data_IF_093045335735
#
_entry.id   IF_093045335735
#
_cell.length_a   1.000
_cell.length_b   1.000
_cell.length_c   1.000
_cell.angle_alpha   90.00
_cell.angle_beta   90.00
_cell.angle_gamma   90.00
#
_symmetry.space_group_name_H-M   'P 1'
#
loop_
_entity.id
_entity.type
_entity.pdbx_description
1 polymer ?
#
# COMPACT_ATOMS: atom_id res chain seq x y z
N UNK A 1 19.04 -10.93 4.74
CA UNK A 1 19.80 -10.87 5.95
C UNK A 1 21.09 -10.04 6.66
N UNK A 2 21.75 -10.78 5.77
CA UNK A 2 22.96 -10.23 5.92
C UNK A 2 23.34 -8.77 6.14
N UNK A 3 22.95 -7.70 5.14
CA UNK A 3 22.77 -6.10 5.03
C UNK A 3 22.52 -5.62 5.78
N UNK A 4 22.01 -6.06 7.51
CA UNK A 4 20.93 -5.27 8.62
C UNK A 4 21.74 -5.39 9.33
N UNK A 5 23.16 -6.00 9.00
CA UNK A 5 24.10 -5.65 10.50
C UNK A 5 25.20 -4.88 10.60
N UNK A 6 25.01 -4.21 9.64
CA UNK A 6 26.10 -3.07 9.70
C UNK A 6 25.44 -1.40 10.30
N UNK A 7 24.74 -1.26 10.12
CA UNK A 7 23.33 -0.31 11.09
C UNK A 7 23.02 -0.65 11.89
N UNK A 8 23.35 -2.09 12.84
CA UNK A 8 23.15 -2.46 13.40
C UNK A 8 23.88 -2.23 14.59
N UNK A 9 25.01 -1.95 14.39
CA UNK A 9 26.24 -1.84 15.45
C UNK A 9 26.50 -0.52 16.16
N UNK A 10 25.94 0.20 15.94
CA UNK A 10 25.34 1.97 16.72
C UNK A 10 24.35 1.90 17.44
N UNK A 11 23.23 0.83 17.52
CA UNK A 11 22.40 1.15 19.19
C UNK A 11 22.66 0.89 20.38
N UNK A 12 22.21 0.99 21.37
CA UNK A 12 22.89 0.75 22.66
C UNK A 12 21.44 -0.75 22.79
N UNK A 13 22.55 -1.82 23.68
CA UNK A 13 22.48 -3.41 23.60
C UNK A 13 21.27 -3.66 24.04
N UNK A 14 20.36 -3.11 24.97
CA UNK A 14 19.38 -2.89 25.56
C UNK A 14 18.12 -2.81 24.37
N UNK A 15 18.42 -2.37 23.60
CA UNK A 15 17.10 -1.57 22.97
C UNK A 15 16.87 -2.67 21.28
N UNK A 16 18.28 -3.04 20.96
CA UNK A 16 18.03 -4.06 19.68
C UNK A 16 17.56 -5.29 20.37
N UNK A 17 17.81 -6.00 22.31
CA UNK A 17 17.46 -7.02 22.06
C UNK A 17 16.60 -7.53 22.84
N UNK A 18 15.58 -6.27 23.25
CA UNK A 18 13.96 -6.07 23.16
C UNK A 18 13.20 -6.11 21.70
N UNK A 19 13.50 -5.41 20.52
CA UNK A 19 12.95 -4.93 19.68
C UNK A 19 13.17 -6.65 18.92
N UNK A 20 14.46 -7.29 18.87
CA UNK A 20 14.61 -9.00 17.98
C UNK A 20 13.59 -10.02 18.69
N UNK A 21 13.73 -10.22 20.27
CA UNK A 21 13.14 -10.77 21.11
C UNK A 21 11.59 -10.55 20.68
N UNK A 22 11.02 -9.23 20.47
CA UNK A 22 9.87 -9.10 20.09
C UNK A 22 9.15 -9.39 18.70
N UNK A 23 9.54 -8.70 17.49
CA UNK A 23 9.50 -9.33 16.07
C UNK A 23 9.67 -10.31 15.73
N UNK A 24 10.34 -11.04 16.00
CA UNK A 24 11.15 -13.09 16.36
C UNK A 24 9.98 -13.33 17.12
N UNK A 25 9.54 -13.61 18.25
CA UNK A 25 8.78 -13.97 19.13
C UNK A 25 7.03 -14.12 18.82
N UNK A 26 6.87 -12.34 18.60
CA UNK A 26 5.53 -12.48 17.36
C UNK A 26 5.20 -13.02 16.56
N UNK A 27 6.28 -13.13 15.81
CA UNK A 27 5.86 -14.66 14.56
C UNK A 27 5.66 -16.04 15.06
N UNK A 28 6.64 -16.37 16.00
CA UNK A 28 6.84 -17.66 16.84
C UNK A 28 5.29 -18.13 17.40
N UNK A 29 4.90 -17.08 18.58
CA UNK A 29 3.46 -17.02 18.84
C UNK A 29 2.31 -16.80 17.96
N UNK A 30 2.66 -16.77 16.87
CA UNK A 30 1.46 -16.62 15.73
C UNK A 30 0.99 -18.05 15.63
N UNK A 31 2.71 -18.98 15.27
CA UNK A 31 2.22 -20.31 14.68
C UNK A 31 2.10 -21.81 15.13
N UNK A 32 2.80 -21.13 16.92
CA UNK A 32 2.34 -21.91 17.88
C UNK A 32 1.24 -22.11 17.91
N UNK A 33 0.45 -21.19 18.19
CA UNK A 33 -1.51 -21.47 18.63
C UNK A 33 -2.11 -21.60 17.92
N UNK A 34 -1.74 -22.20 16.63
CA UNK A 34 -2.15 -22.80 15.46
C UNK A 34 -2.50 -24.60 15.41
N UNK A 35 -1.84 -24.99 16.36
CA UNK A 35 -1.90 -26.49 17.26
C UNK A 35 -2.68 -27.20 17.61
N UNK A 36 -3.74 -26.43 18.21
CA UNK A 36 -4.50 -27.36 19.22
C UNK A 36 -6.17 -27.55 18.67
N UNK A 37 -6.51 -28.19 20.01
CA UNK A 37 -7.58 -29.30 19.86
C UNK A 37 -9.10 -28.70 20.19
N UNK A 38 -10.00 -29.16 19.37
CA UNK A 38 -11.65 -28.90 18.99
C UNK A 38 -12.36 -28.32 19.80
N UNK A 39 -11.74 -28.44 21.20
CA UNK A 39 -13.05 -27.87 22.19
C UNK A 39 -13.54 -26.31 22.60
N UNK A 40 -14.72 -26.22 22.44
CA UNK A 40 -15.20 -25.07 22.52
C UNK A 40 -14.92 -23.86 23.67
N UNK A 41 -14.66 -24.41 24.62
CA UNK A 41 -13.93 -23.64 25.93
C UNK A 41 -12.32 -23.28 26.12
N UNK A 42 -11.89 -24.19 25.24
CA UNK A 42 -10.07 -23.75 24.67
C UNK A 42 -10.03 -22.61 23.59
N UNK A 43 -10.97 -22.90 22.81
CA UNK A 43 -11.10 -22.11 21.92
C UNK A 43 -11.59 -20.92 21.90
N UNK A 44 -12.26 -20.39 22.75
CA UNK A 44 -12.55 -18.82 23.39
C UNK A 44 -11.40 -18.42 23.80
N UNK A 45 -10.88 -19.25 25.10
CA UNK A 45 -9.60 -18.64 25.81
C UNK A 45 -8.46 -18.25 24.89
N UNK A 46 -8.27 -19.29 23.71
CA UNK A 46 -7.11 -19.03 22.72
C UNK A 46 -7.37 -17.75 21.89
N UNK A 47 -8.91 -17.71 21.62
CA UNK A 47 -8.92 -16.37 20.82
C UNK A 47 -9.00 -14.99 21.96
N UNK A 48 -9.06 -14.88 23.33
CA UNK A 48 -9.40 -13.90 23.96
C UNK A 48 -7.42 -13.27 24.09
N UNK A 49 -6.74 -14.80 24.46
CA UNK A 49 -5.31 -14.16 24.30
C UNK A 49 -5.06 -14.00 23.66
N UNK A 50 -5.09 -14.38 22.40
CA UNK A 50 -4.25 -13.96 21.09
C UNK A 50 -4.82 -12.09 20.78
N UNK A 51 -6.19 -12.22 21.03
CA UNK A 51 -6.73 -10.60 21.36
C UNK A 51 -5.47 -9.38 22.07
N UNK A 52 -5.25 -10.29 23.21
CA UNK A 52 -4.67 -9.68 24.34
C UNK A 52 -2.82 -9.66 24.01
N UNK A 53 -2.96 -10.83 23.39
CA UNK A 53 -1.09 -10.54 22.65
C UNK A 53 -0.83 -9.16 21.91
N UNK A 54 -2.20 -9.16 20.71
CA UNK A 54 -2.18 -8.44 19.58
C UNK A 54 -2.17 -6.83 20.51
N UNK A 55 -3.35 -6.46 21.14
CA UNK A 55 -3.70 -5.14 22.03
C UNK A 55 -2.45 -4.87 22.75
N UNK A 56 -1.45 -5.82 23.48
CA UNK A 56 -0.55 -5.37 24.35
C UNK A 56 0.82 -5.08 22.93
N UNK A 57 1.06 -5.55 22.02
CA UNK A 57 2.25 -5.47 21.13
C UNK A 57 1.49 -3.85 20.35
N UNK A 58 0.72 -4.04 20.26
CA UNK A 58 -0.14 -2.43 19.69
C UNK A 58 0.56 -1.46 20.85
N UNK A 59 0.18 -1.64 22.12
CA UNK A 59 0.24 -0.40 22.77
C UNK A 59 1.59 -0.45 22.80
N UNK A 60 2.28 -1.30 22.99
CA UNK A 60 3.85 -1.54 23.20
C UNK A 60 4.53 -0.70 21.96
N UNK A 61 4.19 -0.65 20.37
CA UNK A 61 4.28 -0.28 19.22
C UNK A 61 4.10 1.60 19.26
N UNK A 62 2.89 1.52 19.37
CA UNK A 62 2.40 2.84 19.42
C UNK A 62 3.25 3.69 20.85
N UNK A 63 3.93 3.30 21.91
CA UNK A 63 5.13 4.00 22.73
C UNK A 63 6.00 3.93 22.23
N UNK A 64 6.55 3.10 21.79
CA UNK A 64 8.03 3.26 20.42
C UNK A 64 7.94 4.26 19.57
N UNK A 65 6.63 4.65 18.88
CA UNK A 65 6.60 5.57 17.97
C UNK A 65 6.54 6.87 18.58
N UNK A 66 5.83 7.07 19.40
CA UNK A 66 6.26 8.72 20.29
C UNK A 66 7.31 8.93 20.65
N UNK A 67 8.19 7.74 21.21
CA UNK A 67 9.71 8.02 21.51
C UNK A 67 10.60 7.62 20.19
N UNK A 68 10.66 7.20 19.43
CA UNK A 68 11.46 7.07 18.08
C UNK A 68 11.70 8.57 17.82
N UNK A 69 13.07 8.61 17.68
CA UNK A 69 13.83 10.19 17.00
C UNK A 69 14.51 10.25 15.98
N UNK A 70 14.81 8.70 15.47
CA UNK A 70 16.30 8.44 14.66
C UNK A 70 15.09 7.68 13.20
N UNK A 71 15.94 8.01 11.87
CA UNK A 71 15.40 7.22 11.14
C UNK A 71 15.53 5.61 11.22
N UNK A 72 16.61 4.97 11.50
CA UNK A 72 16.69 3.44 11.46
C UNK A 72 15.54 2.54 12.97
N UNK A 73 15.22 3.81 13.81
CA UNK A 73 14.13 3.37 14.79
C UNK A 73 13.05 3.41 14.05
N UNK A 74 12.52 4.50 12.91
CA UNK A 74 11.43 4.74 12.52
C UNK A 74 11.41 3.09 11.06
N UNK A 75 12.00 2.94 10.70
CA UNK A 75 12.43 1.69 9.68
C UNK A 75 12.20 0.38 10.74
N UNK A 76 12.56 0.22 11.53
CA UNK A 76 12.33 -0.96 12.39
C UNK A 76 10.59 -1.01 12.42
N UNK A 77 10.12 0.31 13.22
CA UNK A 77 8.51 0.48 13.16
C UNK A 77 7.84 0.18 12.28
N UNK A 78 8.39 0.67 10.96
CA UNK A 78 7.49 0.04 9.53
C UNK A 78 7.33 -1.28 9.69
N UNK A 79 8.74 -1.71 9.82
CA UNK A 79 8.85 -3.46 9.38
C UNK A 79 7.91 -4.05 10.49
N UNK A 80 7.80 -4.06 11.53
CA UNK A 80 7.39 -4.43 12.61
C UNK A 80 5.62 -4.23 12.64
N UNK A 81 5.47 -3.25 12.09
CA UNK A 81 3.92 -2.35 11.62
C UNK A 81 3.70 -3.42 10.30
N UNK A 82 4.20 -4.15 9.44
CA UNK A 82 3.64 -4.44 8.07
C UNK A 82 3.38 -6.33 8.92
N UNK A 83 4.38 -6.42 9.63
CA UNK A 83 3.71 -8.07 10.46
C UNK A 83 3.02 -7.88 11.11
N UNK A 84 2.93 -6.89 11.79
CA UNK A 84 1.36 -7.20 12.72
C UNK A 84 0.06 -6.78 11.77
N UNK A 85 0.08 -5.92 10.96
CA UNK A 85 -0.98 -5.54 10.33
C UNK A 85 -1.26 -6.98 9.32
N UNK A 86 -0.71 -7.04 8.49
CA UNK A 86 -0.55 -8.66 8.33
C UNK A 86 -1.39 -9.47 8.85
N UNK A 87 -0.45 -10.18 9.57
CA UNK A 87 -1.09 -10.99 10.43
C UNK A 87 -2.99 -10.57 11.89
N UNK A 88 -2.23 -9.13 11.91
CA UNK A 88 -3.63 -8.85 12.57
C UNK A 88 -5.04 -8.65 11.53
N UNK A 89 -4.63 -7.84 10.55
CA UNK A 89 -6.04 -7.77 9.69
C UNK A 89 -6.44 -8.97 8.91
N UNK A 90 -5.35 -9.85 8.86
CA UNK A 90 -6.10 -11.01 8.17
C UNK A 90 -6.99 -12.10 9.09
N UNK A 91 -6.47 -12.05 10.18
CA UNK A 91 -7.15 -12.21 11.45
C UNK A 91 -8.31 -11.71 11.50
N UNK A 92 -8.54 -10.33 11.41
CA UNK A 92 -9.68 -9.69 11.55
C UNK A 92 -10.64 -9.44 10.46
N UNK A 93 -10.41 -10.30 9.08
CA UNK A 93 -10.92 -10.11 8.00
C UNK A 93 -11.65 -11.66 7.25
N UNK A 94 -11.00 -12.83 8.29
CA UNK A 94 -11.25 -14.30 8.19
C UNK A 94 -12.28 -14.16 9.63
N UNK A 95 -12.70 -13.64 10.08
CA UNK A 95 -13.48 -13.35 11.16
C UNK A 95 -14.53 -14.41 11.55
N UNK A 96 -15.67 -14.64 10.17
CA UNK A 96 -16.55 -15.63 9.88
C UNK A 96 -15.96 -17.00 10.21
N UNK A 97 -14.90 -17.14 9.20
CA UNK A 97 -14.02 -18.35 9.13
C UNK A 97 -13.45 -18.48 10.56
N UNK A 98 -13.03 -18.08 11.18
CA UNK A 98 -12.15 -18.15 12.27
C UNK A 98 -13.19 -18.57 13.65
N UNK A 99 -13.85 -17.54 14.24
CA UNK A 99 -14.30 -17.62 15.18
C UNK A 99 -16.20 -18.38 14.96
N UNK A 100 -16.56 -18.29 13.75
CA UNK A 100 -18.16 -19.22 13.53
C UNK A 100 -18.93 -18.53 14.52
N UNK A 101 -19.42 -19.43 14.85
CA UNK A 101 -20.99 -18.95 16.09
C UNK A 101 -20.36 -18.04 17.26
N UNK A 102 -18.96 -17.80 17.74
CA UNK A 102 -18.30 -16.71 18.78
C UNK A 102 -18.31 -15.69 17.89
N UNK A 103 -18.39 -15.32 16.57
CA UNK A 103 -18.58 -13.73 16.57
C UNK A 103 -18.63 -12.73 17.16
N UNK A 104 -20.25 -13.17 17.48
CA UNK A 104 -21.13 -12.10 18.39
C UNK A 104 -20.19 -12.07 19.86
N UNK A 105 -19.47 -12.75 20.26
CA UNK A 105 -18.47 -12.42 21.38
C UNK A 105 -17.81 -11.61 21.15
N UNK A 106 -17.25 -11.94 20.26
CA UNK A 106 -15.69 -11.13 19.95
C UNK A 106 -15.82 -10.30 18.69
N UNK A 107 -16.88 -9.71 18.50
CA UNK A 107 -17.09 -8.26 17.24
C UNK A 107 -16.66 -7.19 17.87
N UNK A 108 -16.57 -7.13 19.03
CA UNK A 108 -16.41 -5.92 20.01
C UNK A 108 -14.86 -5.49 20.30
N UNK A 109 -14.28 -6.68 20.68
CA UNK A 109 -12.79 -7.02 20.86
C UNK A 109 -11.99 -6.40 19.40
N UNK A 110 -12.23 -7.50 18.51
CA UNK A 110 -12.02 -7.37 16.96
C UNK A 110 -12.00 -5.77 16.68
N UNK A 111 -13.38 -5.06 16.46
CA UNK A 111 -13.48 -3.76 15.74
C UNK A 111 -12.62 -2.94 16.74
N UNK A 112 -12.16 -2.92 18.29
CA UNK A 112 -11.42 -2.15 18.84
C UNK A 112 -9.85 -2.22 18.53
N UNK A 113 -9.55 -3.51 18.39
CA UNK A 113 -8.22 -3.91 17.85
C UNK A 113 -7.76 -3.32 16.53
N UNK A 114 -8.88 -3.37 15.55
CA UNK A 114 -8.82 -2.71 14.02
C UNK A 114 -8.91 -1.43 14.02
N UNK A 115 -9.67 -0.83 15.03
CA UNK A 115 -9.33 0.61 15.17
C UNK A 115 -8.05 1.60 15.91
N UNK A 116 -7.54 0.72 16.85
CA UNK A 116 -6.00 0.61 17.30
C UNK A 116 -4.91 0.24 16.33
N UNK A 117 -5.32 -0.02 15.17
CA UNK A 117 -4.19 -0.54 13.89
C UNK A 117 -4.05 0.62 13.27
N UNK A 118 -5.73 0.82 12.95
CA UNK A 118 -5.99 2.47 12.05
C UNK A 118 -5.33 3.68 12.67
N UNK A 119 -5.09 4.09 13.70
CA UNK A 119 -4.90 5.26 14.64
C UNK A 119 -2.92 5.04 14.70
N UNK A 120 -2.68 3.78 14.88
CA UNK A 120 -0.75 3.54 14.58
C UNK A 120 -0.10 4.16 13.52
N UNK A 121 -1.37 3.44 12.24
CA UNK A 121 -0.72 4.40 10.75
C UNK A 121 -1.05 5.26 10.46
N UNK A 122 -1.86 5.78 11.41
CA UNK A 122 -1.97 7.34 11.09
C UNK A 122 -0.70 8.07 11.44
N UNK A 123 -0.76 7.85 12.93
CA UNK A 123 0.88 8.13 13.46
C UNK A 123 1.95 7.82 13.09
N UNK A 124 2.05 6.53 12.55
CA UNK A 124 3.42 6.55 11.87
C UNK A 124 3.57 6.73 10.37
N UNK A 125 2.10 7.34 9.91
CA UNK A 125 2.47 7.92 8.29
C UNK A 125 3.12 10.19 8.99
N UNK A 126 1.88 10.40 9.74
CA UNK A 126 2.67 11.95 10.48
C UNK A 126 4.43 11.53 11.03
N UNK A 127 4.04 10.71 11.85
CA UNK A 127 5.96 10.97 12.27
C UNK A 127 6.92 10.62 11.43
N UNK A 128 6.56 10.04 10.46
CA UNK A 128 7.65 9.82 9.06
C UNK A 128 7.57 11.22 8.74
N UNK A 129 6.79 12.00 8.49
CA UNK A 129 7.16 12.93 7.70
C UNK A 129 7.58 14.25 8.67
N UNK A 130 8.01 13.83 9.98
CA UNK A 130 8.76 14.87 10.95
C UNK A 130 9.91 14.50 11.08
N UNK A 131 10.21 13.14 10.74
CA UNK A 131 12.09 12.75 10.85
C UNK A 131 12.82 12.83 9.74
N UNK A 132 12.12 12.60 8.55
CA UNK A 132 13.07 12.95 7.18
C UNK A 132 12.86 14.49 7.65
N UNK A 133 13.54 15.19 7.48
CA UNK A 133 14.40 16.47 6.88
C UNK A 133 15.79 16.38 7.05
N UNK A 134 16.03 16.19 5.81
CA UNK A 134 16.76 16.53 4.49
C UNK A 134 18.13 17.23 5.77
N UNK A 135 17.55 18.20 6.07
CA UNK A 135 18.59 18.91 6.63
C UNK A 135 19.43 18.66 7.84
N UNK A 136 18.58 17.96 8.83
CA UNK A 136 18.65 16.95 9.91
C UNK A 136 19.91 16.35 9.97
N UNK A 137 19.73 15.19 8.78
CA UNK A 137 20.18 13.42 8.76
C UNK A 137 21.05 13.77 7.17
N UNK A 138 21.90 14.30 6.75
CA UNK A 138 22.89 14.07 5.24
C UNK A 138 22.75 13.13 5.16
N UNK A 139 23.51 12.06 6.28
CA UNK A 139 24.22 10.69 6.04
C UNK A 139 23.44 9.47 5.97
N UNK A 140 21.76 9.68 6.10
CA UNK A 140 20.84 8.49 6.35
C UNK A 140 20.47 8.31 4.81
N UNK A 141 20.95 8.92 4.01
CA UNK A 141 20.49 8.23 3.05
C UNK A 141 20.55 6.64 2.25
N UNK A 142 21.23 6.37 2.98
CA UNK A 142 21.56 5.17 2.35
C UNK A 142 20.31 3.75 3.19
N UNK A 143 19.94 4.66 4.09
CA UNK A 143 18.21 4.28 4.43
C UNK A 143 16.50 4.67 3.73
N UNK A 144 17.28 5.64 2.89
CA UNK A 144 16.20 6.24 2.51
C UNK A 144 15.09 4.92 1.28
N UNK A 145 15.91 4.34 0.90
CA UNK A 145 16.03 3.19 -0.23
C UNK A 145 15.01 2.26 0.75
N UNK A 146 15.52 1.61 1.89
CA UNK A 146 14.35 0.49 2.30
C UNK A 146 13.49 0.77 3.16
N UNK A 147 13.61 2.27 3.40
CA UNK A 147 12.30 2.90 3.83
C UNK A 147 11.42 3.22 2.83
N UNK A 148 11.37 3.63 1.84
CA UNK A 148 10.44 3.72 0.76
C UNK A 148 9.93 2.35 0.48
N UNK A 149 10.85 1.65 0.60
CA UNK A 149 10.47 -0.08 0.02
C UNK A 149 9.41 -0.25 0.97
N UNK A 150 9.24 -0.33 2.23
CA UNK A 150 8.40 -0.58 3.22
C UNK A 150 7.35 -0.15 3.23
N UNK A 151 7.64 1.37 3.51
CA UNK A 151 6.30 2.10 3.33
C UNK A 151 5.73 2.00 1.90
N UNK A 152 5.97 1.34 0.88
CA UNK A 152 5.33 1.41 -0.12
C UNK A 152 4.45 -0.49 0.37
N UNK A 153 5.23 -1.09 0.50
CA UNK A 153 4.71 -2.70 0.82
C UNK A 153 3.58 -2.31 1.98
N UNK A 154 3.59 -1.19 2.60
CA UNK A 154 2.59 -0.44 3.95
C UNK A 154 1.52 -0.12 2.88
N UNK A 155 1.44 0.79 2.32
CA UNK A 155 0.37 1.51 1.36
C UNK A 155 0.12 0.56 0.90
N UNK A 156 0.73 -0.51 -0.15
CA UNK A 156 -0.26 -1.97 -1.24
C UNK A 156 -0.72 -2.61 0.02
N UNK A 157 -0.49 -3.35 1.47
CA UNK A 157 -1.59 -3.73 2.33
C UNK A 157 -2.49 -2.70 2.76
N UNK A 158 -2.09 -1.97 3.48
CA UNK A 158 -3.24 -0.81 3.81
C UNK A 158 -3.93 -0.45 3.29
N UNK A 159 -3.75 -0.15 2.07
CA UNK A 159 -4.71 0.19 1.08
C UNK A 159 -5.91 -0.83 0.40
N UNK A 160 -5.82 -1.95 0.37
CA UNK A 160 -6.38 -3.05 0.68
C UNK A 160 -7.35 -3.68 1.36
N UNK A 161 -7.21 -2.48 2.85
CA UNK A 161 -7.73 -3.11 3.75
C UNK A 161 -8.99 -2.10 4.77
N UNK A 162 -8.34 -0.86 4.47
CA UNK A 162 -8.46 0.85 4.56
C UNK A 162 -8.20 1.33 3.60
N UNK A 163 -9.20 2.14 2.74
CA UNK A 163 -8.79 3.09 1.84
C UNK A 163 -8.12 4.22 2.21
N UNK A 164 -9.07 4.93 3.39
CA UNK A 164 -8.90 6.09 3.71
C UNK A 164 -7.40 6.31 4.30
N UNK A 165 -7.08 5.04 5.11
CA UNK A 165 -5.92 5.12 5.95
C UNK A 165 -4.76 5.24 4.81
N UNK A 166 -4.90 4.15 3.65
CA UNK A 166 -4.12 4.45 2.66
C UNK A 166 -3.80 5.46 1.76
N UNK A 167 -4.70 6.15 1.20
CA UNK A 167 -4.60 7.07 0.86
C UNK A 167 -3.65 8.27 1.72
N UNK A 168 -3.56 8.48 3.02
CA UNK A 168 -2.69 8.85 3.79
C UNK A 168 -0.93 8.50 3.95
N UNK A 169 -0.89 7.19 3.94
CA UNK A 169 -0.08 6.73 3.78
C UNK A 169 0.69 6.77 2.16
N UNK A 170 0.57 6.95 1.12
CA UNK A 170 0.62 6.84 -0.07
C UNK A 170 0.96 8.52 -0.16
N UNK A 171 0.29 9.27 0.30
CA UNK A 171 0.52 11.06 0.66
C UNK A 171 1.61 11.13 1.11
N UNK A 172 2.15 10.17 2.23
CA UNK A 172 3.44 10.54 2.84
C UNK A 172 4.24 9.54 2.05
N UNK A 173 4.38 8.88 1.27
CA UNK A 173 5.32 8.60 0.16
C UNK A 173 5.66 9.08 -1.18
N UNK A 174 4.40 9.85 -1.58
CA UNK A 174 5.04 10.89 -2.12
C UNK A 174 5.62 12.62 -1.78
N UNK A 175 4.79 12.65 -0.25
CA UNK A 175 5.96 13.86 -0.47
C UNK A 175 7.65 13.41 0.07
N UNK A 176 7.69 12.22 -0.10
CA UNK A 176 8.98 11.60 0.29
C UNK A 176 9.86 11.94 -0.89
N UNK A 177 9.39 10.98 -1.64
CA UNK A 177 9.76 11.55 -3.29
C UNK A 177 9.97 13.12 -3.79
N UNK A 178 9.02 13.97 -3.43
CA UNK A 178 9.00 15.51 -3.70
C UNK A 178 9.82 16.02 -2.79
N UNK A 179 10.49 15.58 -1.27
CA UNK A 179 11.46 15.71 -1.21
C UNK A 179 13.18 15.55 -1.30
N UNK A 180 13.02 14.37 -2.21
CA UNK A 180 13.90 13.56 -2.22
C UNK A 180 14.23 13.42 -4.05
N UNK A 181 13.80 14.39 -4.91
CA UNK A 181 13.52 14.17 -6.20
C UNK A 181 15.11 14.34 -6.96
N UNK A 182 15.84 14.84 -6.09
CA UNK A 182 16.71 15.10 -6.62
C UNK A 182 18.10 13.78 -6.61
N UNK A 183 17.22 12.75 -5.90
CA UNK A 183 18.40 11.71 -6.06
C UNK A 183 17.96 10.68 -6.92
N UNK A 184 16.92 11.14 -8.04
CA UNK A 184 16.50 10.51 -8.82
C UNK A 184 16.01 9.29 -8.82
N UNK A 185 14.94 8.43 -9.84
CA UNK A 185 14.61 7.82 -9.86
C UNK A 185 14.80 5.94 -9.68
N UNK A 186 16.38 6.27 -9.70
CA UNK A 186 16.99 4.52 -9.33
C UNK A 186 16.95 5.02 -8.11
N UNK A 187 17.89 5.51 -7.24
CA UNK A 187 18.40 5.39 -6.18
C UNK A 187 17.04 5.47 -4.92
N UNK A 188 15.92 5.77 -5.67
CA UNK A 188 14.36 6.01 -5.01
C UNK A 188 13.83 4.68 -4.63
N UNK A 189 14.32 3.46 -6.10
CA UNK A 189 13.26 2.32 -6.63
C UNK A 189 11.85 3.16 -6.84
N UNK A 190 12.08 3.83 -7.69
CA UNK A 190 10.80 4.83 -8.61
C UNK A 190 10.38 3.33 -9.13
N UNK A 191 10.94 2.63 -10.27
CA UNK A 191 10.75 1.83 -10.66
C UNK A 191 10.18 0.52 -10.45
N UNK A 192 10.71 0.21 -9.01
CA UNK A 192 9.50 -1.02 -8.55
C UNK A 192 8.46 -0.33 -8.16
N UNK A 193 8.76 0.33 -7.78
CA UNK A 193 6.62 1.14 -7.13
C UNK A 193 5.66 0.77 -8.36
N UNK A 194 6.94 2.21 -9.50
CA UNK A 194 5.43 2.00 -10.29
C UNK A 194 5.09 0.90 -10.97
N UNK A 195 6.11 -0.12 -11.18
CA UNK A 195 5.67 -1.92 -11.96
C UNK A 195 4.40 -2.39 -10.79
N UNK A 196 4.44 -2.13 -9.63
CA UNK A 196 3.71 -2.40 -8.47
C UNK A 196 2.31 -1.88 -8.92
N UNK A 197 2.56 -0.56 -8.91
CA UNK A 197 0.89 0.34 -9.44
C UNK A 197 0.88 0.01 -10.45
N UNK A 198 1.25 0.05 -11.41
CA UNK A 198 0.93 -0.60 -12.81
C UNK A 198 -0.15 -1.88 -13.03
N UNK A 199 0.75 -2.79 -12.28
CA UNK A 199 -0.18 -4.09 -12.12
C UNK A 199 -1.36 -4.02 -11.18
N UNK A 200 -1.27 -3.33 -10.65
CA UNK A 200 -2.83 -3.10 -9.45
C UNK A 200 -3.68 -2.28 -9.92
N UNK A 201 -3.19 -1.51 -10.89
CA UNK A 201 -4.10 -0.45 -12.09
C UNK A 201 -4.44 -1.43 -13.09
N UNK A 202 -4.09 -2.55 -13.56
CA UNK A 202 -4.07 -3.11 -14.51
C UNK A 202 -5.15 -4.32 -13.82
N UNK A 203 -5.19 -5.05 -12.49
CA UNK A 203 -5.81 -5.81 -11.80
C UNK A 203 -7.21 -5.01 -12.10
N UNK A 204 -7.03 -3.99 -11.19
CA UNK A 204 -8.37 -3.20 -10.96
C UNK A 204 -8.74 -2.69 -12.18
N UNK A 205 -8.45 -2.73 -13.35
CA UNK A 205 -9.07 -2.06 -14.83
C UNK A 205 -9.88 -2.93 -15.48
N UNK A 206 -9.13 -4.61 -15.20
CA UNK A 206 -9.78 -5.77 -15.67
C UNK A 206 -10.85 -6.55 -15.13
N UNK A 207 -10.66 -6.30 -13.65
CA UNK A 207 -12.50 -6.42 -12.86
C UNK A 207 -13.12 -5.41 -13.04
N UNK A 208 -12.89 -4.09 -13.32
CA UNK A 208 -13.83 -3.25 -13.84
C UNK A 208 -14.47 -3.19 -15.15
N UNK A 209 -13.83 -4.10 -15.95
CA UNK A 209 -14.45 -4.16 -17.33
C UNK A 209 -15.17 -5.86 -16.92
N UNK A 210 -14.70 -6.58 -16.57
CA UNK A 210 -15.66 -7.60 -16.04
C UNK A 210 -16.86 -6.77 -15.12
N UNK A 211 -16.96 -6.18 -14.62
CA UNK A 211 -18.25 -5.69 -14.04
C UNK A 211 -19.25 -4.40 -14.82
N UNK A 212 -18.67 -3.99 -15.38
CA UNK A 212 -19.31 -3.66 -16.21
C UNK A 212 -19.87 -4.35 -17.32
N UNK A 213 -19.54 -5.77 -17.62
CA UNK A 213 -20.52 -6.73 -18.90
C UNK A 213 -21.79 -7.07 -18.34
N UNK A 214 -21.33 -7.20 -16.68
CA UNK A 214 -21.96 -8.22 -15.38
C UNK A 214 -23.21 -7.29 -15.34
N UNK A 215 -23.11 -6.17 -15.07
CA UNK A 215 -24.23 -5.02 -14.03
C UNK A 215 -24.15 -3.70 -14.86
N UNK A 216 -25.21 -3.14 -14.61
CA UNK A 216 -25.48 -2.03 -14.98
C UNK A 216 -25.50 -0.63 -13.76
N UNK A 217 -24.82 -1.17 -12.79
CA UNK A 217 -23.88 0.09 -11.93
C UNK A 217 -22.82 -0.13 -11.92
N UNK A 218 -22.71 1.04 -11.78
CA UNK A 218 -20.93 1.81 -11.63
C UNK A 218 -20.53 1.08 -10.30
N UNK A 219 -19.29 0.30 -10.22
CA UNK A 219 -18.38 0.12 -9.10
C UNK A 219 -18.02 1.55 -8.31
N UNK A 220 -18.63 1.74 -7.64
CA UNK A 220 -18.44 3.01 -6.52
C UNK A 220 -17.06 2.98 -6.45
N UNK A 221 -16.48 1.94 -5.37
CA UNK A 221 -15.76 1.47 -4.32
C UNK A 221 -14.28 1.79 -5.33
N UNK A 222 -14.53 0.76 -6.51
CA UNK A 222 -13.19 -0.02 -7.14
C UNK A 222 -12.89 1.08 -8.00
N UNK A 223 -13.65 1.92 -8.59
CA UNK A 223 -13.77 3.54 -9.81
C UNK A 223 -12.65 4.30 -8.75
N UNK A 224 -13.35 4.80 -7.51
CA UNK A 224 -12.34 5.23 -6.46
C UNK A 224 -10.92 4.62 -6.19
N UNK A 225 -10.73 3.73 -5.92
CA UNK A 225 -9.15 2.70 -6.05
C UNK A 225 -8.18 3.14 -7.10
N UNK A 226 -9.11 2.60 -8.17
CA UNK A 226 -8.22 3.16 -9.92
C UNK A 226 -8.39 3.85 -9.57
N UNK A 227 -9.07 5.52 -9.46
CA UNK A 227 -8.50 6.77 -10.05
C UNK A 227 -7.54 7.44 -9.14
N UNK A 228 -7.53 6.91 -7.87
CA UNK A 228 -6.79 7.32 -6.79
C UNK A 228 -5.43 6.42 -7.02
N UNK A 229 -5.01 5.81 -7.59
CA UNK A 229 -4.07 4.82 -7.81
C UNK A 229 -3.41 5.26 -9.17
N UNK A 230 -4.21 5.71 -10.21
CA UNK A 230 -3.84 6.45 -11.41
C UNK A 230 -3.49 8.08 -11.30
N UNK A 231 -4.10 8.68 -10.15
CA UNK A 231 -3.18 9.72 -9.60
C UNK A 231 -2.18 9.77 -8.61
N UNK A 232 -1.54 8.45 -8.31
CA UNK A 232 -0.35 8.22 -7.40
C UNK A 232 0.85 8.19 -8.52
N UNK A 233 0.67 7.48 -9.59
CA UNK A 233 1.51 7.17 -11.05
C UNK A 233 1.18 8.22 -11.51
N UNK A 234 0.70 9.02 -12.02
CA UNK A 234 0.16 10.21 -12.86
C UNK A 234 1.56 11.85 -11.55
N UNK A 235 1.23 11.37 -10.85
CA UNK A 235 2.02 12.10 -9.71
C UNK A 235 3.88 11.84 -9.86
N UNK A 236 3.90 10.78 -10.07
CA UNK A 236 5.33 10.44 -9.90
C UNK A 236 5.85 10.31 -11.61
N UNK A 237 5.19 10.18 -12.27
CA UNK A 237 5.83 10.17 -13.65
C UNK A 237 5.92 11.77 -13.73
N UNK A 238 5.56 12.37 -13.02
CA UNK A 238 5.56 14.13 -13.36
C UNK A 238 6.68 14.49 -12.45
N UNK A 239 7.04 13.80 -11.66
CA UNK A 239 8.39 14.53 -10.88
C UNK A 239 9.87 13.33 -11.33
N UNK A 240 9.51 12.29 -12.00
CA UNK A 240 10.58 11.70 -12.56
C UNK A 240 10.54 11.69 -14.49
N UNK A 241 10.15 12.66 -15.15
CA UNK A 241 10.36 12.23 -16.23
C UNK A 241 11.09 11.93 -17.56
N UNK A 242 12.40 11.22 -16.68
CA UNK A 242 13.69 10.97 -17.37
C UNK A 242 13.30 9.77 -17.20
N UNK A 243 12.42 9.08 -15.88
CA UNK A 243 12.33 7.53 -15.99
C UNK A 243 11.71 6.81 -17.30
N UNK A 244 10.39 8.20 -17.70
CA UNK A 244 10.18 7.92 -19.06
C UNK A 244 10.71 7.78 -20.24
N UNK A 245 12.30 8.42 -20.40
CA UNK A 245 13.11 8.28 -21.45
C UNK A 245 14.19 7.21 -21.23
N UNK A 246 14.18 6.92 -20.08
CA UNK A 246 14.92 5.64 -20.05
C UNK A 246 14.62 4.65 -19.99
N UNK A 247 13.07 4.32 -19.56
CA UNK A 247 12.54 3.01 -19.45
C UNK A 247 11.43 2.94 -20.26
N UNK A 248 11.60 3.20 -21.45
CA UNK A 248 10.47 2.62 -22.98
C UNK A 248 9.61 1.81 -22.56
N UNK A 249 10.23 0.63 -22.09
CA UNK A 249 9.28 -0.70 -22.51
C UNK A 249 8.68 -1.18 -20.59
N UNK A 250 9.01 -0.53 -19.70
CA UNK A 250 8.47 -0.52 -18.42
C UNK A 250 7.15 0.14 -18.91
N UNK A 251 7.01 1.53 -19.04
CA UNK A 251 6.21 2.32 -19.28
C UNK A 251 4.93 2.05 -20.59
N UNK A 252 5.82 1.82 -21.32
CA UNK A 252 4.43 1.28 -22.41
C UNK A 252 3.94 0.04 -22.40
N UNK A 253 3.98 -0.31 -21.42
CA UNK A 253 2.57 -2.09 -21.09
C UNK A 253 1.21 -0.98 -20.33
N UNK A 254 1.92 -0.29 -19.23
CA UNK A 254 0.83 0.72 -18.99
C UNK A 254 -0.03 1.41 -19.92
N UNK A 255 0.36 2.18 -20.55
CA UNK A 255 0.05 2.79 -21.35
C UNK A 255 -0.89 2.57 -22.96
N UNK A 256 -0.54 0.87 -22.89
CA UNK A 256 -0.96 0.05 -24.06
C UNK A 256 -2.03 -0.30 -23.36
N UNK A 257 -2.25 -1.04 -21.86
CA UNK A 257 -3.03 -1.41 -21.05
C UNK A 257 -4.45 -0.10 -20.47
N UNK A 258 -4.30 1.02 -20.01
CA UNK A 258 -4.91 1.95 -20.15
C UNK A 258 -5.85 2.25 -21.42
N UNK A 259 -5.05 2.72 -22.83
CA UNK A 259 -5.55 2.74 -23.62
C UNK A 259 -6.68 1.64 -23.90
N UNK A 260 -6.14 0.33 -23.79
CA UNK A 260 -7.55 -0.94 -24.45
C UNK A 260 -8.55 -0.31 -23.20
N UNK A 261 -8.49 -0.15 -22.28
CA UNK A 261 -9.57 0.16 -21.56
C UNK A 261 -10.36 0.97 -21.18
N UNK A 262 -9.46 2.01 -22.11
CA UNK A 262 -10.23 3.15 -22.52
C UNK A 262 -11.47 2.67 -23.52
N UNK A 263 -10.87 2.16 -24.36
CA UNK A 263 -11.47 1.63 -25.67
C UNK A 263 -12.87 0.69 -25.35
N UNK A 264 -12.40 0.27 -24.27
CA UNK A 264 -13.55 -1.05 -23.83
C UNK A 264 -14.83 -0.34 -22.96
N UNK A 265 -14.13 0.96 -22.41
CA UNK A 265 -15.34 1.50 -21.65
C UNK A 265 -15.83 2.70 -22.56
N UNK A 266 -15.58 3.19 -23.72
CA UNK A 266 -16.14 3.64 -24.53
C UNK A 266 -17.05 2.91 -25.71
N UNK A 267 -16.60 1.56 -25.50
CA UNK A 267 -17.44 0.94 -26.91
C UNK A 267 -18.48 0.24 -25.90
N UNK A 268 -18.71 -0.30 -24.79
CA UNK A 268 -19.08 -1.17 -24.32
C UNK A 268 -20.36 -0.29 -23.21
N UNK A 269 -20.11 0.90 -22.79
CA UNK A 269 -21.00 1.50 -21.49
C UNK A 269 -21.60 2.17 -22.80
N UNK A 270 -23.25 2.12 -21.84
CA UNK A 270 -24.43 3.09 -22.67
C UNK A 270 -23.73 4.51 -22.56
N UNK A 271 -24.34 4.84 -23.08
CA UNK A 271 -24.17 6.56 -24.07
C UNK A 271 -25.21 7.51 -22.86
N UNK A 272 -26.01 6.94 -21.81
CA UNK A 272 -26.96 7.22 -20.77
C UNK A 272 -26.36 7.35 -19.70
N UNK A 273 -26.53 8.45 -18.95
CA UNK A 273 -26.01 9.09 -17.48
C UNK A 273 -24.90 8.16 -17.06
N UNK A 274 -24.92 7.74 -16.44
CA UNK A 274 -24.20 6.91 -15.80
C UNK A 274 -22.60 6.28 -16.69
N UNK A 275 -23.14 5.72 -17.75
CA UNK A 275 -22.11 5.37 -18.49
C UNK A 275 -20.97 6.46 -19.41
N UNK A 276 -22.31 7.34 -19.34
CA UNK A 276 -21.59 8.69 -20.02
C UNK A 276 -20.49 9.42 -18.83
N UNK A 277 -20.66 9.37 -17.57
CA UNK A 277 -20.14 10.28 -16.70
C UNK A 277 -18.95 9.33 -16.25
N UNK A 278 -18.93 7.65 -16.36
CA UNK A 278 -18.08 7.00 -16.45
C UNK A 278 -16.72 7.45 -17.59
N UNK A 279 -17.73 7.60 -18.35
CA UNK A 279 -16.13 7.55 -19.72
C UNK A 279 -15.79 8.88 -19.55
N UNK A 280 -16.51 9.76 -19.47
CA UNK A 280 -15.86 11.43 -18.79
C UNK A 280 -14.70 11.00 -17.54
N UNK A 281 -14.85 10.53 -16.62
CA UNK A 281 -13.92 10.56 -15.46
C UNK A 281 -12.63 9.61 -15.73
N UNK A 282 -12.78 8.15 -16.37
CA UNK A 282 -11.70 7.61 -16.90
C UNK A 282 -11.08 8.40 -18.22
N UNK A 283 -11.86 8.95 -19.03
CA UNK A 283 -11.40 10.03 -19.88
C UNK A 283 -10.20 10.87 -19.17
N UNK A 284 -10.80 12.25 -18.10
CA UNK A 284 -10.15 12.86 -17.51
C UNK A 284 -9.01 12.64 -16.88
N UNK A 285 -8.96 10.96 -16.47
CA UNK A 285 -8.01 11.03 -15.47
C UNK A 285 -7.09 9.84 -15.99
N UNK A 286 -7.03 9.48 -17.02
CA UNK A 286 -6.20 8.31 -17.98
C UNK A 286 -5.79 9.21 -19.31
N UNK A 287 -6.33 9.83 -19.78
CA UNK A 287 -5.81 11.19 -20.61
C UNK A 287 -4.55 11.78 -20.26
N UNK A 288 -4.35 12.58 -19.55
CA UNK A 288 -3.50 13.71 -18.64
C UNK A 288 -2.03 12.73 -18.51
N UNK A 289 -2.40 11.45 -18.04
CA UNK A 289 -1.05 10.13 -17.92
C UNK A 289 -0.53 9.36 -19.55
N UNK A 290 -1.19 9.32 -20.15
CA UNK A 290 -1.04 9.37 -21.41
C UNK A 290 -0.09 10.39 -22.56
N UNK A 291 -0.90 11.56 -22.14
CA UNK A 291 0.06 12.66 -22.46
C UNK A 291 1.37 13.00 -22.37
N UNK A 292 1.46 12.20 -20.82
CA UNK A 292 3.11 12.16 -20.83
C UNK A 292 3.99 11.32 -21.44
N UNK A 293 3.77 10.49 -22.38
CA UNK A 293 4.17 9.31 -22.78
C UNK A 293 3.86 9.79 -24.45
N UNK A 294 2.99 10.66 -25.23
CA UNK A 294 2.90 10.97 -26.37
C UNK A 294 2.46 12.34 -26.64
N UNK A 295 2.87 13.10 -27.63
CA UNK A 295 2.38 14.25 -28.12
C UNK A 295 1.00 14.24 -28.52
N UNK A 296 -0.32 14.58 -28.87
CA UNK A 296 -1.68 14.10 -29.07
C UNK A 296 -1.48 13.36 -30.48
N UNK A 297 -0.74 14.32 -31.13
CA UNK A 297 -0.54 13.90 -32.65
C UNK A 297 0.19 12.35 -32.68
N UNK A 298 1.10 12.10 -31.86
CA UNK A 298 1.66 10.47 -31.77
C UNK A 298 0.45 9.57 -31.02
N UNK A 299 -0.02 9.93 -30.06
CA UNK A 299 -1.47 9.31 -29.95
C UNK A 299 -2.15 8.54 -30.30
N UNK A 300 -2.77 9.64 -30.95
CA UNK A 300 -3.60 9.30 -32.59
C UNK A 300 -3.45 8.19 -33.35
N UNK A 301 -2.24 8.40 -33.86
CA UNK A 301 -1.35 7.53 -34.93
C UNK A 301 -1.36 6.17 -34.39
N UNK A 302 -0.69 5.93 -33.17
CA UNK A 302 -0.68 4.57 -32.38
C UNK A 302 -1.94 4.12 -32.15
N UNK A 303 -2.77 4.90 -31.97
CA UNK A 303 -4.29 4.51 -31.91
C UNK A 303 -4.93 3.72 -33.13
N UNK A 304 -4.44 4.69 -34.17
CA UNK A 304 -5.08 3.98 -35.86
C UNK A 304 -4.45 2.76 -36.15
N UNK A 305 -3.17 3.08 -35.56
CA UNK A 305 -2.23 1.93 -35.78
C UNK A 305 -2.58 0.36 -35.75
N UNK A 306 -3.62 0.13 -34.06
CA UNK A 306 -3.79 -0.75 -33.39
C UNK A 306 -4.96 -1.31 -34.04
N UNK A 307 -6.19 -0.36 -34.46
CA UNK A 307 -7.07 -0.68 -34.58
C UNK A 307 -7.35 -1.21 -36.64
N UNK A 308 -5.97 -1.45 -36.78
CA UNK A 308 -6.07 -1.87 -38.47
C UNK A 308 -5.36 -3.47 -38.16
N UNK A 309 -5.50 -3.99 -37.42
CA UNK A 309 -5.20 -5.11 -37.17
C UNK A 309 -6.28 -5.87 -36.52
#
# INVERSE_FOLDING_TARGET
MEKYVEIFDELEESERALFFQFASRISELFDDVSRYDNNTKNRTFEMETKLQCYDFIMRAMKESLVSAKTIPEVLLMLQASLVLLYKGYNHCKECESIYGDLLQHFKGPLASLFNKMREFQEALGCKFLKIFDPKLHPDWFHLLKPIICELNKLCVLVFSLDYAVGIHLYKTLIKLFETYEDMGYIDLQIDSILHGLFSEIKDIGDEFKLEIKNTDEVPVHESRMFLFKLNVVKKILKMFPTFIKENPQSTIHLVLHLYELLISCYHKLPEEDVGRCLKNILVENISPILSLFYSEKKFLTSVLLLNSK
#
